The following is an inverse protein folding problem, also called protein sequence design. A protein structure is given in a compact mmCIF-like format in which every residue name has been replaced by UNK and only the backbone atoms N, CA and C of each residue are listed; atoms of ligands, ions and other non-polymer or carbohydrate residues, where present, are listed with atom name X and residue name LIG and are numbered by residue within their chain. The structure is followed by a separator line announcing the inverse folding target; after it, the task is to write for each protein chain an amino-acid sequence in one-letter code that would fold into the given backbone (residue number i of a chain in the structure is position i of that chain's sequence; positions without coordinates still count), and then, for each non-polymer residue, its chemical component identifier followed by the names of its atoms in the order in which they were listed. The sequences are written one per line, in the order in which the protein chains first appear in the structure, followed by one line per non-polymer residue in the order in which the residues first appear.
data_IF_202063148271
#
_entry.id   IF_202063148271
#
_cell.length_a   1.000
_cell.length_b   1.000
_cell.length_c   1.000
_cell.angle_alpha   90.00
_cell.angle_beta   90.00
_cell.angle_gamma   90.00
#
_symmetry.space_group_name_H-M   'P 1'
#
loop_
_entity.id
_entity.type
_entity.pdbx_description
1 polymer ?
#
# COMPACT_ATOMS: atom_id res chain seq x y z
N UNK A 1 -3.30 -16.71 -1.28
CA UNK A 1 -2.35 -16.51 -2.04
C UNK A 1 -3.40 -15.27 -2.67
N UNK A 2 -4.62 -15.20 -3.66
CA UNK A 2 -5.18 -14.19 -4.21
C UNK A 2 -5.46 -13.16 -3.34
N UNK A 3 -5.53 -13.12 -1.98
CA UNK A 3 -6.19 -11.66 -1.55
C UNK A 3 -5.06 -11.03 -1.16
N UNK A 4 -3.25 -11.88 -0.51
CA UNK A 4 -2.83 -11.04 -0.31
C UNK A 4 -1.82 -10.42 -1.81
N UNK A 5 -2.03 -11.53 -2.59
CA UNK A 5 -1.33 -11.00 -4.04
C UNK A 5 -2.21 -9.46 -4.33
N UNK A 6 -3.29 -9.46 -4.09
CA UNK A 6 -4.48 -8.06 -4.40
C UNK A 6 -3.47 -6.68 -3.81
N UNK A 7 -3.83 -7.44 -2.37
CA UNK A 7 -3.29 -6.20 -1.25
C UNK A 7 -1.89 -5.86 -1.52
N UNK A 8 -0.68 -6.24 -1.71
CA UNK A 8 0.39 -5.91 -2.16
C UNK A 8 0.53 -5.53 -3.81
N UNK A 9 -0.27 -5.57 -4.58
CA UNK A 9 -0.75 -5.01 -5.90
C UNK A 9 -0.93 -3.49 -5.82
N UNK A 10 -2.35 -3.38 -4.90
CA UNK A 10 -2.62 -2.28 -4.90
C UNK A 10 -2.15 -1.23 -4.03
N UNK A 11 -1.06 -1.89 -3.31
CA UNK A 11 -0.05 -1.27 -2.08
C UNK A 11 1.15 -0.24 -3.14
N UNK A 12 1.77 -1.05 -3.85
CA UNK A 12 2.88 -1.52 -4.60
C UNK A 12 2.77 0.24 -5.96
N UNK A 13 1.54 -0.13 -5.99
CA UNK A 13 1.03 0.63 -7.40
C UNK A 13 0.90 2.39 -6.40
N UNK A 14 0.51 2.46 -5.47
CA UNK A 14 0.37 3.58 -4.49
C UNK A 14 1.79 3.76 -4.38
N UNK A 15 2.66 3.24 -3.81
CA UNK A 15 4.04 3.12 -3.04
C UNK A 15 5.13 4.11 -4.38
N UNK A 16 4.81 3.26 -5.13
CA UNK A 16 5.80 3.01 -6.39
C UNK A 16 5.40 3.94 -7.58
N UNK A 17 4.67 4.12 -7.75
CA UNK A 17 3.74 5.34 -8.81
C UNK A 17 2.91 6.61 -8.30
N UNK A 18 2.31 6.49 -7.12
CA UNK A 18 1.15 7.41 -7.34
C UNK A 18 2.04 8.78 -6.29
N UNK A 19 2.62 8.50 -5.17
CA UNK A 19 2.96 9.05 -4.19
C UNK A 19 4.11 10.19 -4.97
N UNK A 20 5.01 9.80 -6.13
CA UNK A 20 5.62 10.38 -6.53
C UNK A 20 5.49 12.18 -7.38
N UNK A 21 3.80 11.56 -7.88
CA UNK A 21 2.81 12.45 -7.94
C UNK A 21 1.94 13.25 -7.42
N UNK A 22 1.05 12.55 -5.93
CA UNK A 22 1.02 13.98 -5.09
C UNK A 22 2.19 14.56 -4.50
N UNK A 23 1.76 15.93 -5.07
CA UNK A 23 2.66 17.36 -4.28
C UNK A 23 1.98 17.79 -3.75
N UNK A 24 2.36 18.90 -3.19
CA UNK A 24 1.46 20.41 -1.97
C UNK A 24 1.99 21.03 -2.14
N UNK A 25 1.65 22.45 -2.02
CA UNK A 25 2.11 23.85 -2.28
C UNK A 25 2.61 23.78 -0.68
N UNK A 26 3.56 24.81 -0.64
CA UNK A 26 4.40 25.19 0.66
C UNK A 26 3.09 25.53 1.90
N UNK A 27 2.18 26.17 1.33
CA UNK A 27 1.50 26.59 2.52
C UNK A 27 -0.11 25.62 2.96
N UNK A 28 0.04 24.38 2.56
CA UNK A 28 -0.69 23.47 2.77
C UNK A 28 0.26 21.83 3.02
N UNK A 29 1.41 22.26 3.18
CA UNK A 29 2.74 20.90 3.20
C UNK A 29 3.41 21.39 4.73
N UNK A 30 2.87 22.18 5.39
CA UNK A 30 3.71 21.82 6.58
C UNK A 30 5.44 23.17 6.38
N UNK A 31 5.42 23.84 4.90
CA UNK A 31 6.77 23.98 4.91
C UNK A 31 7.85 22.79 4.18
N UNK A 32 7.13 21.48 3.91
CA UNK A 32 8.16 20.61 3.39
C UNK A 32 8.30 20.79 1.88
N UNK A 33 9.64 20.83 1.56
CA UNK A 33 10.32 21.00 0.31
C UNK A 33 9.40 19.07 -0.51
N UNK A 34 9.30 19.34 -1.62
CA UNK A 34 8.61 18.37 -2.20
C UNK A 34 9.45 17.03 -2.16
N UNK A 35 10.78 16.86 -1.67
CA UNK A 35 11.47 15.88 -1.49
C UNK A 35 11.40 15.17 -0.17
N UNK A 36 10.99 16.08 0.87
CA UNK A 36 11.10 15.58 1.85
C UNK A 36 9.14 15.30 2.25
N UNK A 37 8.33 15.81 1.34
CA UNK A 37 7.05 15.17 1.52
C UNK A 37 6.78 13.69 1.07
N UNK A 38 7.84 13.26 0.06
CA UNK A 38 8.14 12.00 -0.62
C UNK A 38 8.65 11.08 0.74
N UNK A 39 9.65 11.81 0.98
CA UNK A 39 10.46 10.68 2.13
C UNK A 39 9.49 10.51 3.66
N UNK A 40 8.29 11.50 3.92
CA UNK A 40 7.63 11.09 4.73
C UNK A 40 6.80 10.44 4.88
N UNK A 41 6.23 10.13 2.87
CA UNK A 41 4.98 9.25 3.02
C UNK A 41 6.03 8.02 3.28
N UNK A 42 6.96 7.67 2.75
CA UNK A 42 7.53 6.32 2.85
C UNK A 42 7.63 5.87 4.07
N UNK A 43 8.29 7.09 4.83
CA UNK A 43 8.48 7.06 6.36
C UNK A 43 7.23 6.58 7.05
N UNK A 44 6.13 7.44 6.65
CA UNK A 44 4.97 6.93 7.77
C UNK A 44 4.53 5.62 7.51
N UNK A 45 4.33 5.35 6.04
CA UNK A 45 4.34 4.24 5.45
C UNK A 45 4.90 2.99 6.47
N UNK A 46 6.05 3.11 6.24
CA UNK A 46 6.78 1.88 6.87
C UNK A 46 6.80 2.04 8.89
N UNK A 47 6.43 2.93 9.22
CA UNK A 47 5.99 3.06 10.25
C UNK A 47 4.67 2.47 11.06
N UNK A 48 3.82 2.51 9.97
CA UNK A 48 2.47 1.67 9.91
C UNK A 48 2.88 0.11 9.39
N UNK A 49 3.34 -0.17 8.86
CA UNK A 49 4.13 -1.60 8.90
C UNK A 49 4.74 -2.04 10.26
N UNK A 50 5.61 -1.54 10.26
CA UNK A 50 6.39 -2.00 12.10
C UNK A 50 5.32 -1.74 12.90
N UNK A 51 4.80 -0.54 13.21
CA UNK A 51 3.58 -1.08 14.28
C UNK A 51 2.72 -2.11 14.56
N UNK A 52 2.23 -2.06 13.12
CA UNK A 52 0.86 -3.47 12.66
C UNK A 52 1.91 -4.74 13.11
N UNK A 53 3.02 -4.88 12.44
CA UNK A 53 3.55 -6.57 12.77
C UNK A 53 4.17 -6.71 13.84
N UNK A 54 4.43 -5.82 14.73
CA UNK A 54 5.18 -6.12 16.17
C UNK A 54 3.47 -6.12 16.98
N UNK A 55 2.77 -5.85 16.53
CA UNK A 55 1.53 -6.28 18.10
C UNK A 55 0.68 -7.26 17.12
N UNK A 56 0.86 -8.02 15.55
CA UNK A 56 -0.32 -8.93 14.92
C UNK A 56 0.19 -10.23 16.02
N UNK A 57 1.55 -10.33 16.19
CA UNK A 57 2.13 -11.79 16.71
C UNK A 57 1.26 -11.52 18.18
N UNK A 58 0.51 -11.07 18.51
CA UNK A 58 -0.35 -11.16 19.93
C UNK A 58 -1.56 -11.25 19.22
N UNK A 59 -2.32 -10.97 18.45
CA UNK A 59 -3.52 -10.84 18.50
C UNK A 59 -3.51 -11.55 16.50
N UNK A 60 -4.94 -12.62 17.37
CA UNK A 60 -5.35 -13.80 15.95
C UNK A 60 -6.23 -12.82 15.25
N UNK A 61 -5.91 -12.75 14.10
CA UNK A 61 -7.22 -12.20 13.00
C UNK A 61 -8.14 -13.14 12.24
N UNK A 62 -9.49 -12.98 12.37
CA UNK A 62 -10.61 -13.61 11.68
C UNK A 62 -10.41 -13.74 10.27
N UNK A 63 -10.66 -15.09 9.40
CA UNK A 63 -10.50 -14.56 8.35
C UNK A 63 -11.56 -13.78 7.61
N UNK A 64 -12.79 -13.57 8.13
CA UNK A 64 -13.31 -12.31 7.30
C UNK A 64 -12.72 -11.19 7.37
N UNK A 65 -11.97 -10.60 8.12
CA UNK A 65 -11.33 -9.50 8.42
C UNK A 65 -9.95 -9.97 7.00
N UNK A 66 -9.49 -10.81 6.72
CA UNK A 66 -8.49 -10.99 5.94
C UNK A 66 -8.66 -11.23 4.59
N UNK A 67 -10.49 -11.42 4.33
CA UNK A 67 -10.77 -11.25 3.06
C UNK A 67 -11.22 -9.72 2.58
N UNK A 68 -11.51 -9.20 3.74
CA UNK A 68 -11.97 -8.10 3.65
C UNK A 68 -10.73 -6.57 3.21
N UNK A 69 -9.71 -7.36 3.74
CA UNK A 69 -8.30 -5.92 3.49
C UNK A 69 -8.06 -5.72 2.14
N UNK A 70 -8.63 -7.18 1.34
CA UNK A 70 -8.12 -6.27 -0.36
C UNK A 70 -8.62 -5.10 -0.99
N UNK A 71 -9.82 -5.49 -0.57
CA UNK A 71 -11.15 -4.29 -0.66
C UNK A 71 -10.92 -3.21 -0.45
N UNK A 72 -10.38 -2.80 0.82
CA UNK A 72 -10.06 -2.03 1.81
C UNK A 72 -8.72 -0.73 0.94
N UNK A 73 -7.83 -2.16 0.80
CA UNK A 73 -6.16 -1.77 0.12
C UNK A 73 -6.32 -0.55 -1.39
N UNK A 74 -7.25 -1.67 -2.03
CA UNK A 74 -8.13 -1.21 -3.50
C UNK A 74 -8.70 0.09 -3.13
N UNK A 75 -9.21 0.45 -2.27
CA UNK A 75 -10.32 2.04 -2.06
C UNK A 75 -9.00 2.60 -1.62
N UNK A 76 -8.37 2.63 -0.61
CA UNK A 76 -7.09 3.53 -0.47
C UNK A 76 -6.52 3.58 -1.84
N UNK A 77 -5.92 2.98 -2.64
CA UNK A 77 -5.42 3.09 -3.68
C UNK A 77 -5.98 4.12 -4.64
N UNK A 78 -7.32 3.49 -4.88
CA UNK A 78 -7.96 4.43 -5.62
C UNK A 78 -8.20 6.13 -5.51
N UNK A 79 -8.77 6.18 -4.18
CA UNK A 79 -8.66 7.35 -3.36
C UNK A 79 -6.88 8.03 -3.99
N UNK A 80 -6.07 7.54 -3.71
CA UNK A 80 -4.91 8.35 -4.10
C UNK A 80 -4.31 8.33 -5.78
N UNK A 81 -5.06 7.29 -6.14
CA UNK A 81 -5.19 7.76 -7.55
C UNK A 81 -5.97 8.86 -7.92
N UNK A 82 -7.07 9.06 -7.62
CA UNK A 82 -8.45 10.33 -7.95
C UNK A 82 -7.60 11.54 -7.14
N UNK A 83 -6.72 11.14 -6.40
CA UNK A 83 -5.96 12.61 -5.77
C UNK A 83 -4.26 12.98 -6.53
N UNK A 84 -4.16 12.40 -7.43
CA UNK A 84 -3.32 12.36 -8.15
C UNK A 84 -3.47 13.05 -9.56
N UNK A 85 -4.82 13.09 -9.57
CA UNK A 85 -5.45 13.85 -10.77
C UNK A 85 -6.12 14.30 -10.63
N UNK A 86 -6.99 14.91 -9.73
CA UNK A 86 -7.99 15.99 -9.01
C UNK A 86 -7.42 16.96 -8.39
N UNK A 87 -6.64 16.53 -7.20
CA UNK A 87 -5.77 17.44 -6.07
C UNK A 87 -7.25 17.81 -5.39
N UNK A 88 -7.90 16.63 -5.23
CA UNK A 88 -9.02 17.36 -4.41
C UNK A 88 -8.79 17.28 -2.66
N UNK A 89 -7.85 17.14 -1.97
CA UNK A 89 -7.26 16.69 -0.81
C UNK A 89 -6.81 18.24 -0.29
N UNK A 90 -6.91 18.86 0.49
CA UNK A 90 -6.38 20.11 0.55
C UNK A 90 -4.78 20.45 1.40
N UNK A 91 -4.81 19.26 2.12
CA UNK A 91 -3.80 19.02 3.12
C UNK A 91 -2.93 17.93 2.93
N UNK A 92 -1.49 18.07 3.39
CA UNK A 92 -0.70 16.32 3.57
C UNK A 92 -1.03 16.06 4.37
N UNK A 93 -1.58 16.00 5.56
CA UNK A 93 -2.04 15.19 6.90
C UNK A 93 -2.83 14.29 6.77
N UNK A 94 -3.64 14.80 5.45
CA UNK A 94 -4.90 13.32 4.94
C UNK A 94 -4.03 11.89 4.57
N UNK A 95 -3.17 12.83 3.36
CA UNK A 95 -2.55 11.93 2.94
C UNK A 95 -1.45 11.29 3.70
N UNK A 96 -0.90 11.66 4.54
CA UNK A 96 -0.07 11.38 5.81
C UNK A 96 -0.62 10.03 6.36
N UNK A 97 -2.03 10.43 6.71
CA UNK A 97 -2.85 9.44 7.50
C UNK A 97 -3.13 8.26 6.93
N UNK A 98 -3.63 8.45 5.33
CA UNK A 98 -3.81 7.84 4.44
C UNK A 98 -2.38 6.45 4.43
N UNK A 99 -1.51 6.87 3.60
CA UNK A 99 -0.42 6.21 4.11
C UNK A 99 -0.16 5.44 5.14
N UNK A 100 -0.09 5.89 6.55
CA UNK A 100 0.24 4.83 7.66
C UNK A 100 -0.73 4.12 7.59
N UNK A 101 -2.23 4.55 7.42
CA UNK A 101 -3.05 3.23 7.52
C UNK A 101 -2.84 2.18 5.86
N UNK A 102 -2.45 2.54 5.19
CA UNK A 102 -2.12 1.51 3.88
C UNK A 102 -0.69 1.06 4.37
N UNK A 103 -0.29 0.97 5.16
CA UNK A 103 0.91 0.74 5.86
C UNK A 103 0.73 -0.76 6.64
N UNK A 104 -0.47 -0.03 8.03
CA UNK A 104 -1.13 -1.08 8.73
C UNK A 104 -1.67 -1.92 8.18
N UNK A 105 -2.46 -2.24 6.82
CA UNK A 105 -3.17 -2.95 5.99
C UNK A 105 -2.88 -4.36 5.73
N UNK A 106 -1.08 -3.64 4.87
CA UNK A 106 -0.30 -4.65 4.69
C UNK A 106 0.08 -5.47 5.72
N UNK A 107 0.58 -4.90 6.77
CA UNK A 107 1.12 -5.12 8.07
C UNK A 107 0.00 -6.45 8.94
N UNK A 108 -0.79 -6.17 8.44
CA UNK A 108 -2.42 -7.18 8.73
C UNK A 108 -2.35 -8.42 7.97
N UNK A 109 -2.25 -7.73 6.97
CA UNK A 109 -2.63 -9.01 5.56
C UNK A 109 -1.51 -10.28 6.00
N UNK A 110 -0.59 -9.58 5.63
CA UNK A 110 1.18 -10.91 5.60
C UNK A 110 0.81 -11.60 6.59
N UNK A 111 1.08 -10.77 7.77
CA UNK A 111 1.02 -11.59 9.53
C UNK A 111 -0.32 -11.89 10.05
N UNK A 112 -1.12 -11.87 9.41
CA UNK A 112 -2.97 -12.21 9.81
C UNK A 112 -2.87 -13.64 9.32
N UNK A 113 -2.66 -13.70 7.69
CA UNK A 113 -2.23 -14.89 7.08
C UNK A 113 -1.34 -15.61 7.21
N UNK A 114 0.06 -15.38 7.69
CA UNK A 114 1.05 -16.32 7.95
C UNK A 114 0.89 -17.08 9.36
N UNK A 115 0.19 -16.51 10.22
CA UNK A 115 -0.09 -16.89 11.41
C UNK A 115 -1.24 -17.73 11.38
N UNK A 116 -2.10 -17.92 10.74
CA UNK A 116 -2.98 -18.54 10.28
C UNK A 116 -2.62 -19.78 9.47
N UNK A 117 -1.92 -19.49 8.63
CA UNK A 117 -0.95 -20.88 7.89
C UNK A 117 -0.51 -21.49 9.27
N UNK A 118 0.32 -21.44 10.02
CA UNK A 118 1.33 -21.66 10.86
C UNK A 118 -0.12 -22.18 12.12
N UNK A 119 -0.98 -21.89 12.14
CA UNK A 119 -2.07 -22.82 13.09
C UNK A 119 -2.76 -23.76 12.58
N UNK A 120 -3.06 -23.55 11.20
CA UNK A 120 -4.30 -24.10 10.71
C UNK A 120 -4.01 -25.57 9.76
N UNK A 121 -3.02 -25.16 8.96
CA UNK A 121 -2.42 -26.15 8.06
C UNK A 121 -1.15 -27.12 9.32
N UNK A 122 -1.47 -28.61 8.25
CA UNK A 122 -0.46 -29.60 8.97
C UNK A 122 0.74 -29.67 8.91
N UNK A 123 1.59 -30.26 9.67
CA UNK A 123 3.20 -30.21 9.75
C UNK A 123 3.15 -30.35 8.13
N UNK A 124 3.47 -31.32 7.39
CA UNK A 124 3.91 -32.13 6.28
C UNK A 124 3.53 -30.70 5.27
N UNK A 125 2.54 -29.91 5.41
CA UNK A 125 1.94 -29.42 4.04
C UNK A 125 2.48 -27.34 4.94
N UNK A 126 2.58 -27.32 5.79
CA UNK A 126 2.97 -25.67 6.85
C UNK A 126 3.98 -25.02 6.30
N UNK A 127 5.37 -25.63 5.84
CA UNK A 127 6.59 -24.89 5.09
C UNK A 127 6.48 -24.45 3.58
N UNK A 128 5.56 -25.54 2.86
CA UNK A 128 5.04 -25.62 1.14
C UNK A 128 4.05 -24.25 1.40
N UNK A 129 2.97 -24.10 2.10
CA UNK A 129 1.91 -22.91 2.27
C UNK A 129 2.52 -22.14 2.58
N UNK A 130 3.40 -21.69 3.69
CA UNK A 130 4.47 -20.35 3.79
C UNK A 130 4.97 -19.97 2.25
N UNK A 131 5.88 -20.59 2.09
CA UNK A 131 6.69 -20.56 0.67
C UNK A 131 5.86 -20.26 -0.28
N UNK A 132 4.16 -20.47 -0.83
CA UNK A 132 3.48 -20.28 -1.57
C UNK A 132 2.95 -18.92 -1.57
N UNK A 133 2.90 -18.59 -0.25
CA UNK A 133 2.14 -17.47 0.72
C UNK A 133 3.42 -16.61 0.31
N UNK A 134 4.83 -16.28 0.20
CA UNK A 134 5.62 -15.23 0.66
C UNK A 134 5.93 -15.26 -0.85
N UNK A 135 5.84 -15.99 -2.03
CA UNK A 135 5.69 -16.02 -3.46
C UNK A 135 4.86 -15.15 -3.59
N UNK A 136 3.65 -14.79 -3.28
CA UNK A 136 2.36 -14.74 -3.93
C UNK A 136 2.49 -13.28 -3.61
N UNK A 137 3.46 -12.83 -2.51
CA UNK A 137 3.59 -11.25 -2.08
C UNK A 137 4.20 -10.43 -3.22
N UNK A 138 5.64 -11.35 -3.48
CA UNK A 138 6.61 -11.18 -4.56
C UNK A 138 6.01 -10.57 -5.85
N UNK A 139 4.98 -11.42 -6.22
CA UNK A 139 4.35 -11.84 -7.62
C UNK A 139 3.43 -10.44 -7.52
N UNK A 140 2.41 -9.95 -6.24
CA UNK A 140 1.85 -8.70 -6.31
C UNK A 140 2.93 -7.76 -6.87
N UNK A 141 4.05 -7.37 -5.96
CA UNK A 141 5.06 -6.44 -6.19
C UNK A 141 5.52 -6.13 -7.58
N UNK A 142 5.83 -7.19 -8.16
CA UNK A 142 6.12 -7.34 -9.68
C UNK A 142 5.41 -6.80 -10.68
N UNK A 143 4.18 -7.42 -10.25
CA UNK A 143 3.10 -7.01 -11.12
C UNK A 143 2.80 -5.14 -10.98
N UNK A 144 3.10 -4.67 -9.99
CA UNK A 144 2.57 -3.22 -9.31
C UNK A 144 3.40 -2.59 -9.98
N UNK A 145 5.01 -3.00 -9.90
CA UNK A 145 5.86 -2.31 -10.69
C UNK A 145 6.14 -2.02 -12.12
N UNK A 146 5.34 -3.48 -13.04
CA UNK A 146 5.40 -3.11 -14.24
C UNK A 146 3.75 -2.12 -14.48
N UNK A 147 3.19 -2.02 -13.72
CA UNK A 147 1.72 -1.23 -13.90
C UNK A 147 1.94 -0.08 -13.15
N UNK A 148 2.85 0.20 -12.43
CA UNK A 148 3.22 1.39 -12.03
C UNK A 148 3.87 2.44 -13.31
N UNK A 149 4.62 2.04 -14.20
CA UNK A 149 5.02 2.95 -15.36
C UNK A 149 4.51 3.40 -16.12
N UNK A 150 3.33 2.39 -16.23
CA UNK A 150 1.89 3.14 -17.26
C UNK A 150 1.13 3.71 -16.69
N UNK A 151 0.76 3.62 -15.35
CA UNK A 151 0.00 4.52 -14.66
C UNK A 151 1.06 5.76 -14.93
N UNK A 152 1.76 6.13 -14.24
CA UNK A 152 2.68 7.13 -14.47
C UNK A 152 2.95 8.12 -15.63
N UNK A 153 3.24 6.95 -16.61
CA UNK A 153 3.35 7.77 -17.92
C UNK A 153 2.18 8.18 -18.52
N UNK A 154 0.90 7.73 -17.99
CA UNK A 154 0.07 8.20 -18.45
C UNK A 154 -0.73 9.47 -17.58
N UNK A 155 -0.48 9.53 -16.28
CA UNK A 155 -0.35 10.84 -15.65
C UNK A 155 0.32 12.14 -16.42
N UNK A 156 1.22 11.68 -16.43
CA UNK A 156 2.48 12.74 -16.61
C UNK A 156 2.23 12.93 -18.56
N UNK A 157 1.50 12.15 -19.11
CA UNK A 157 1.05 12.96 -20.45
C UNK A 157 -0.39 13.34 -20.60
N UNK A 158 -0.67 13.52 -19.25
CA UNK A 158 -2.24 14.24 -18.69
C UNK A 158 -1.66 15.70 -18.30
N UNK A 159 -0.71 15.84 -17.61
CA UNK A 159 -0.10 17.04 -17.33
C UNK A 159 0.39 17.40 -18.28
N UNK A 160 1.50 17.25 -19.34
CA UNK A 160 1.78 17.90 -20.50
C UNK A 160 0.82 18.52 -21.08
N UNK A 161 -0.54 17.79 -21.50
CA UNK A 161 -1.29 18.31 -22.10
C UNK A 161 -2.36 19.54 -21.86
N UNK A 162 -1.83 19.81 -20.43
CA UNK A 162 -2.38 20.76 -19.44
C UNK A 162 -1.96 21.66 -19.28
N UNK A 163 -0.60 21.92 -20.07
CA UNK A 163 0.03 23.36 -20.45
C UNK A 163 0.21 23.22 -21.92
N UNK A 164 -0.53 24.77 -22.56
CA UNK A 164 0.06 24.39 -23.92
C UNK A 164 1.31 25.54 -24.26
#
# INVERSE_FOLDING_TARGET
MLPLTIVYLAEYISNSGLFQLIHFDCDHSFDLSLESQFRWYFTLYMFGVFCVRSVIVLITVPSFILCSLPFIQCLITAILYFQSLHFFIPHISIVFVLAFIQGGISGISYGGTLDRIHKKSELKAREFNMAVVATSDTTGICLAGFASIFIHNYICNRYLNSYP
#
